data_IF_390060585623
#
_entry.id   IF_390060585623
#
_cell.length_a   1.000
_cell.length_b   1.000
_cell.length_c   1.000
_cell.angle_alpha   90.00
_cell.angle_beta   90.00
_cell.angle_gamma   90.00
#
_symmetry.space_group_name_H-M   'P 1'
#
loop_
_entity.id
_entity.type
_entity.pdbx_description
1 polymer ?
#
# COMPACT_ATOMS: atom_id res chain seq x y z
N UNK A 1 -79.30 7.63 -18.49
CA UNK A 1 -78.91 8.06 -19.39
C UNK A 1 -78.37 9.75 -18.94
N UNK A 2 -77.37 9.78 -18.51
CA UNK A 2 -76.17 9.19 -18.57
C UNK A 2 -75.04 9.58 -17.09
N UNK A 3 -74.50 9.24 -16.60
CA UNK A 3 -73.41 9.22 -15.57
C UNK A 3 -72.19 10.25 -16.12
N UNK A 4 -71.80 11.18 -15.34
CA UNK A 4 -70.40 11.13 -15.29
C UNK A 4 -70.16 12.24 -14.33
N UNK A 5 -70.15 12.30 -12.73
CA UNK A 5 -69.05 13.10 -12.10
C UNK A 5 -67.65 12.66 -12.49
N UNK A 6 -66.52 13.40 -12.63
CA UNK A 6 -65.52 13.36 -12.87
C UNK A 6 -64.82 13.43 -11.52
N UNK A 7 -64.00 11.43 -11.55
CA UNK A 7 -62.96 11.55 -10.09
C UNK A 7 -61.93 11.98 -10.46
N UNK A 8 -61.59 13.25 -9.17
CA UNK A 8 -60.76 13.56 -9.54
C UNK A 8 -59.38 12.31 -8.33
N UNK A 9 -58.26 11.74 -9.20
CA UNK A 9 -57.33 10.87 -8.81
C UNK A 9 -56.57 11.73 -7.88
N UNK A 10 -57.13 11.12 -6.81
CA UNK A 10 -56.65 11.34 -5.33
C UNK A 10 -55.44 10.34 -5.40
N UNK A 11 -53.86 11.39 -5.84
CA UNK A 11 -52.62 10.54 -5.90
C UNK A 11 -52.26 10.55 -4.26
N UNK A 12 -52.76 9.13 -4.24
CA UNK A 12 -52.06 8.50 -2.79
C UNK A 12 -50.72 8.74 -3.10
N UNK A 13 -50.29 9.48 -1.71
CA UNK A 13 -49.01 10.18 -1.06
C UNK A 13 -48.79 8.74 -0.45
N UNK A 14 -47.97 8.29 -1.84
CA UNK A 14 -46.81 6.95 -1.32
C UNK A 14 -45.69 8.03 -0.39
N UNK A 15 -45.78 7.65 0.83
CA UNK A 15 -44.82 8.24 1.69
C UNK A 15 -43.64 7.71 1.14
N UNK A 16 -42.48 8.45 1.01
CA UNK A 16 -41.31 8.05 1.30
C UNK A 16 -40.61 6.63 1.34
N UNK A 17 -40.38 5.51 1.02
CA UNK A 17 -40.05 4.31 2.04
C UNK A 17 -38.92 5.55 2.95
N UNK A 18 -39.10 4.69 4.20
CA UNK A 18 -38.41 5.18 5.04
C UNK A 18 -36.87 4.87 5.14
N UNK A 19 -36.21 5.63 4.92
CA UNK A 19 -35.02 6.29 4.89
C UNK A 19 -34.07 4.87 6.10
N UNK A 20 -33.42 4.08 5.32
CA UNK A 20 -33.52 2.93 6.33
C UNK A 20 -31.93 3.68 6.99
N UNK A 21 -32.49 4.11 8.03
CA UNK A 21 -31.76 4.76 9.22
C UNK A 21 -30.18 3.90 10.16
N UNK A 22 -30.11 2.86 9.33
CA UNK A 22 -29.02 2.02 9.42
C UNK A 22 -27.70 2.37 8.86
N UNK A 23 -27.46 3.73 7.95
CA UNK A 23 -26.58 4.29 7.71
C UNK A 23 -26.08 5.71 8.37
N UNK A 24 -26.81 5.92 9.49
CA UNK A 24 -26.59 7.44 10.04
C UNK A 24 -25.32 7.12 10.41
N UNK A 25 -24.15 8.21 10.17
CA UNK A 25 -22.68 8.02 10.60
C UNK A 25 -22.77 8.05 12.16
N UNK A 26 -23.00 7.18 12.97
CA UNK A 26 -22.57 7.58 14.31
C UNK A 26 -21.20 7.76 14.27
N UNK A 27 -21.32 8.89 15.06
CA UNK A 27 -19.69 9.57 15.38
C UNK A 27 -19.30 8.54 16.40
N UNK A 28 -17.58 8.33 16.23
CA UNK A 28 -17.04 7.35 16.97
C UNK A 28 -17.01 7.97 18.37
N UNK A 29 -17.60 7.04 19.29
CA UNK A 29 -17.52 6.98 20.57
C UNK A 29 -16.58 7.68 21.34
N UNK A 30 -16.32 8.31 21.64
CA UNK A 30 -15.03 9.10 22.87
C UNK A 30 -14.11 8.25 23.03
N UNK A 31 -14.95 7.15 23.70
CA UNK A 31 -13.49 6.11 24.43
C UNK A 31 -13.29 5.26 23.12
N UNK A 32 -13.75 4.82 21.92
CA UNK A 32 -13.38 4.29 20.59
C UNK A 32 -11.97 5.07 20.60
N UNK A 33 -11.99 6.79 20.23
CA UNK A 33 -11.15 7.55 19.80
C UNK A 33 -9.81 7.48 20.74
N UNK A 34 -10.42 7.40 21.60
CA UNK A 34 -9.17 7.29 23.29
C UNK A 34 -8.18 6.42 23.25
N UNK A 35 -9.11 5.33 23.09
CA UNK A 35 -8.24 3.47 22.99
C UNK A 35 -7.52 3.87 21.60
N UNK A 36 -7.97 4.36 20.16
CA UNK A 36 -7.01 4.19 19.26
C UNK A 36 -5.74 4.89 19.19
N UNK A 37 -6.14 5.94 20.01
CA UNK A 37 -4.98 7.20 19.79
C UNK A 37 -4.15 6.48 21.02
N UNK A 38 -4.09 6.35 21.96
CA UNK A 38 -3.29 5.87 22.72
C UNK A 38 -2.95 4.51 22.25
N UNK A 39 -2.98 3.69 21.70
CA UNK A 39 -2.63 2.47 21.11
C UNK A 39 -1.35 3.08 19.56
N UNK A 40 -1.90 3.71 19.21
CA UNK A 40 -1.00 4.39 17.96
C UNK A 40 -0.17 5.28 19.23
N UNK A 41 -0.07 6.03 19.72
CA UNK A 41 0.69 6.47 20.63
C UNK A 41 1.64 5.35 20.70
N UNK A 42 1.29 4.57 22.00
CA UNK A 42 2.34 3.42 22.42
C UNK A 42 2.87 2.78 21.28
N UNK A 43 2.23 2.46 20.08
CA UNK A 43 3.15 1.80 19.00
C UNK A 43 3.56 2.72 18.19
N UNK A 44 4.12 3.96 18.38
CA UNK A 44 5.29 4.85 17.71
C UNK A 44 5.78 4.98 18.66
N UNK A 45 5.72 4.56 20.27
CA UNK A 45 6.67 4.71 21.27
C UNK A 45 8.06 3.80 20.88
N UNK A 46 6.55 2.30 20.83
CA UNK A 46 7.57 1.58 20.60
C UNK A 46 8.50 1.02 19.21
N UNK A 47 7.97 1.63 18.05
CA UNK A 47 9.00 1.47 16.96
C UNK A 47 9.94 2.22 17.06
N UNK A 48 9.71 3.86 17.59
CA UNK A 48 11.00 4.60 18.41
C UNK A 48 12.10 3.76 19.24
N UNK A 49 11.52 3.12 20.34
CA UNK A 49 12.47 2.23 21.00
C UNK A 49 12.88 1.53 20.55
N UNK A 50 12.72 0.54 19.66
CA UNK A 50 13.29 -0.46 18.59
C UNK A 50 14.56 -0.03 17.47
N UNK A 51 14.03 1.43 16.78
CA UNK A 51 14.63 2.09 16.10
C UNK A 51 16.19 2.38 16.89
N UNK A 52 16.19 3.13 18.07
CA UNK A 52 16.90 2.96 19.06
C UNK A 52 17.94 2.17 19.34
N UNK A 53 17.13 1.30 20.20
CA UNK A 53 17.37 0.16 20.98
C UNK A 53 18.10 -0.86 19.93
N UNK A 54 17.69 -1.14 19.10
CA UNK A 54 18.38 -2.05 18.07
C UNK A 54 19.68 -1.32 17.54
N UNK A 55 19.43 0.10 16.82
CA UNK A 55 20.57 0.68 16.27
C UNK A 55 20.84 -0.49 14.37
N UNK A 56 19.30 -1.30 14.28
CA UNK A 56 19.64 -2.27 13.23
C UNK A 56 18.54 -2.01 12.11
N UNK A 57 18.42 -0.30 11.59
CA UNK A 57 17.96 -0.23 10.61
C UNK A 57 18.54 -0.41 9.39
N UNK A 58 18.75 -1.91 8.37
CA UNK A 58 19.22 -1.69 7.19
C UNK A 58 18.94 -3.47 7.40
N UNK A 59 20.20 -4.00 7.46
CA UNK A 59 21.14 -5.57 7.52
C UNK A 59 21.49 -5.51 9.43
N UNK A 60 21.38 -7.14 9.73
CA UNK A 60 22.39 -8.02 10.34
C UNK A 60 23.08 -8.59 9.90
N UNK A 61 24.32 -8.97 10.19
CA UNK A 61 24.97 -10.39 10.31
C UNK A 61 25.10 -11.21 11.74
N UNK A 62 24.75 -12.57 11.67
CA UNK A 62 24.25 -13.08 12.50
C UNK A 62 25.88 -13.66 13.00
N UNK A 63 26.39 -14.02 13.81
CA UNK A 63 27.56 -14.86 14.29
C UNK A 63 27.79 -16.10 13.59
N UNK A 64 27.16 -16.55 13.51
CA UNK A 64 27.30 -17.91 12.10
C UNK A 64 27.72 -17.27 10.85
N UNK A 65 27.39 -16.15 10.51
CA UNK A 65 27.92 -15.19 8.74
C UNK A 65 26.67 -15.26 8.27
N UNK A 66 25.37 -15.74 8.75
CA UNK A 66 24.35 -15.60 7.82
C UNK A 66 23.97 -13.58 8.07
N UNK A 67 23.19 -13.24 6.71
CA UNK A 67 23.23 -11.97 6.69
C UNK A 67 21.47 -11.82 6.57
N UNK A 68 21.20 -10.98 8.17
CA UNK A 68 19.80 -10.97 7.47
C UNK A 68 19.19 -9.31 7.31
N UNK A 69 18.52 -9.15 6.32
CA UNK A 69 18.40 -7.89 5.48
C UNK A 69 16.61 -7.49 5.82
N UNK A 70 16.29 -6.14 6.49
CA UNK A 70 14.96 -6.01 6.39
C UNK A 70 14.40 -5.51 5.23
N UNK A 71 13.16 -6.06 4.67
CA UNK A 71 12.41 -5.54 3.69
C UNK A 71 12.51 -4.50 3.25
N UNK A 72 11.44 -3.07 4.34
CA UNK A 72 12.18 -2.38 4.18
C UNK A 72 13.03 -1.27 3.34
N UNK A 73 14.51 -2.03 4.40
CA UNK A 73 15.41 -1.19 4.06
C UNK A 73 15.97 -1.40 2.60
N UNK A 74 16.14 -3.13 2.08
CA UNK A 74 16.31 -3.10 0.91
C UNK A 74 15.94 -2.40 -0.06
N UNK A 75 14.38 -2.23 -0.01
CA UNK A 75 13.60 -1.68 -0.65
C UNK A 75 14.02 0.08 -0.94
N UNK A 76 14.14 0.54 -0.30
CA UNK A 76 14.74 2.15 0.58
C UNK A 76 15.81 2.07 -0.57
N UNK A 77 16.78 1.01 0.03
CA UNK A 77 18.40 1.59 -0.85
C UNK A 77 18.06 0.97 -1.55
N UNK A 78 17.64 0.35 -2.37
CA UNK A 78 17.39 0.16 -3.98
C UNK A 78 17.07 1.08 -4.73
N UNK A 79 15.66 2.15 -3.97
CA UNK A 79 15.36 3.32 -4.53
C UNK A 79 16.20 4.07 -4.68
N UNK A 80 17.32 4.36 -3.32
CA UNK A 80 17.96 4.98 -3.62
C UNK A 80 19.11 5.12 -4.84
N UNK A 81 19.50 3.61 -4.80
CA UNK A 81 20.24 3.33 -6.13
C UNK A 81 20.20 4.11 -7.43
N UNK A 82 18.88 3.31 -7.67
CA UNK A 82 17.79 3.45 -9.09
C UNK A 82 17.78 4.38 -9.40
N UNK A 83 17.59 6.00 -8.28
CA UNK A 83 16.57 7.37 -8.53
C UNK A 83 17.54 8.54 -8.04
N UNK A 84 18.85 8.29 -6.91
CA UNK A 84 19.52 8.98 -6.58
C UNK A 84 21.01 8.74 -7.03
N UNK A 85 21.75 7.79 -7.34
CA UNK A 85 22.94 6.86 -7.28
C UNK A 85 23.27 7.05 -8.47
N UNK A 86 22.14 6.51 -9.88
CA UNK A 86 22.46 6.37 -10.89
C UNK A 86 22.55 4.46 -11.39
N UNK A 87 22.42 3.69 -10.71
CA UNK A 87 21.97 2.48 -11.14
C UNK A 87 21.39 2.61 -12.13
N UNK A 88 21.48 1.27 -13.15
CA UNK A 88 22.40 -0.10 -12.60
C UNK A 88 23.77 0.64 -13.23
N UNK A 89 24.02 2.03 -13.10
CA UNK A 89 25.74 2.36 -13.30
C UNK A 89 26.37 2.13 -15.01
N UNK A 90 25.72 1.01 -15.65
CA UNK A 90 26.40 0.92 -17.02
C UNK A 90 25.15 0.66 -17.92
N UNK A 91 25.64 1.29 -19.17
CA UNK A 91 25.32 1.84 -20.16
C UNK A 91 24.30 0.39 -20.62
N UNK A 92 22.92 0.42 -20.70
CA UNK A 92 22.24 -0.60 -21.20
C UNK A 92 22.09 -2.00 -20.16
N UNK A 93 22.53 -2.29 -19.16
CA UNK A 93 22.57 -2.88 -17.75
C UNK A 93 20.82 -2.48 -17.44
N UNK A 94 20.18 -3.50 -16.89
CA UNK A 94 18.86 -3.33 -16.22
C UNK A 94 18.74 -3.23 -15.11
N UNK A 95 17.79 -2.59 -13.74
CA UNK A 95 17.53 -2.10 -12.69
C UNK A 95 17.25 -3.66 -11.63
N UNK A 96 16.51 -4.56 -12.71
CA UNK A 96 16.01 -5.94 -12.15
C UNK A 96 16.89 -6.82 -12.74
N UNK A 97 18.01 -6.45 -13.46
CA UNK A 97 19.05 -8.01 -13.54
C UNK A 97 19.31 -8.52 -12.46
N UNK A 98 19.56 -9.79 -12.55
CA UNK A 98 19.84 -10.85 -11.33
C UNK A 98 21.33 -10.31 -10.59
N UNK A 99 22.37 -9.86 -11.96
CA UNK A 99 23.50 -9.55 -11.88
C UNK A 99 24.07 -8.37 -11.26
N UNK A 100 22.84 -7.04 -11.49
CA UNK A 100 23.05 -5.85 -11.30
C UNK A 100 22.06 -6.15 -9.41
N UNK A 101 21.63 -6.34 -9.14
CA UNK A 101 21.12 -6.65 -7.56
C UNK A 101 21.84 -7.23 -7.14
N UNK A 102 22.87 -8.37 -7.46
CA UNK A 102 23.39 -8.95 -6.56
C UNK A 102 25.10 -8.27 -6.64
N UNK A 103 25.24 -7.52 -6.96
CA UNK A 103 26.16 -5.95 -7.47
C UNK A 103 25.87 -5.27 -5.93
N UNK A 104 24.86 -4.92 -6.13
CA UNK A 104 24.41 -3.73 -5.40
C UNK A 104 23.91 -4.12 -3.93
N UNK A 105 23.38 -5.23 -3.90
CA UNK A 105 23.57 -5.92 -2.64
C UNK A 105 24.80 -6.68 -1.77
N UNK A 106 25.74 -6.86 -2.51
CA UNK A 106 26.92 -7.00 -1.91
C UNK A 106 27.91 -5.64 -1.38
N UNK A 107 27.48 -4.24 -2.37
CA UNK A 107 28.25 -3.39 -2.16
C UNK A 107 26.84 -2.81 -0.57
N UNK A 108 25.84 -2.68 -0.49
CA UNK A 108 25.22 -2.11 0.17
C UNK A 108 25.70 -2.33 1.73
N UNK A 109 25.71 -4.32 1.64
CA UNK A 109 25.94 -5.16 2.53
C UNK A 109 27.59 -5.58 3.05
N UNK A 110 28.16 -4.63 2.03
CA UNK A 110 29.76 -4.67 2.27
C UNK A 110 30.91 -6.57 2.50
N UNK A 111 29.77 -7.20 2.11
CA UNK A 111 30.03 -8.39 2.05
C UNK A 111 29.81 -9.68 0.57
N UNK A 112 30.09 -10.69 0.42
CA UNK A 112 29.67 -11.56 -0.39
C UNK A 112 28.56 -11.76 -0.52
N UNK A 113 27.67 -11.52 -1.03
CA UNK A 113 26.12 -11.86 -0.97
C UNK A 113 26.02 -12.94 -1.75
N UNK A 114 25.60 -14.27 -2.36
CA UNK A 114 25.51 -15.23 -3.14
C UNK A 114 24.10 -15.10 -3.39
N UNK A 115 23.45 -15.02 -2.64
CA UNK A 115 21.84 -14.60 -2.62
C UNK A 115 21.01 -13.82 -1.80
N UNK A 116 20.81 -12.58 -1.72
CA UNK A 116 19.36 -12.10 -0.57
C UNK A 116 18.82 -11.55 -1.72
N UNK A 117 18.09 -12.00 -2.90
CA UNK A 117 16.94 -11.95 -3.39
C UNK A 117 15.76 -12.21 -3.13
N UNK A 118 14.77 -11.31 -2.57
CA UNK A 118 13.52 -11.37 -2.18
C UNK A 118 13.12 -10.23 -3.43
N UNK A 119 13.35 -10.57 -4.45
CA UNK A 119 12.72 -9.02 -5.32
C UNK A 119 11.65 -9.67 -6.29
N UNK A 120 10.81 -9.12 -6.23
CA UNK A 120 9.34 -8.70 -6.49
C UNK A 120 8.30 -7.42 -7.15
N UNK A 121 9.00 -6.61 -6.69
CA UNK A 121 8.54 -5.43 -6.64
C UNK A 121 8.62 -4.26 -7.60
N UNK A 122 7.23 -3.51 -7.75
CA UNK A 122 6.71 -3.18 -8.73
C UNK A 122 7.60 -1.81 -8.89
N UNK A 123 7.58 -1.28 -10.22
CA UNK A 123 7.91 0.06 -10.29
C UNK A 123 7.06 1.26 -9.76
N UNK A 124 6.23 1.16 -9.82
CA UNK A 124 5.09 1.71 -8.13
C UNK A 124 6.20 1.97 -7.06
N UNK A 125 6.86 0.94 -6.60
CA UNK A 125 7.52 0.93 -5.37
C UNK A 125 8.68 2.49 -5.23
N UNK A 126 8.91 2.62 -6.75
CA UNK A 126 10.32 3.59 -6.46
C UNK A 126 9.79 4.90 -6.34
N UNK A 127 8.25 5.02 -6.71
CA UNK A 127 7.53 6.38 -6.59
C UNK A 127 7.04 6.62 -5.09
N UNK A 128 6.59 5.39 -4.45
CA UNK A 128 6.60 5.65 -3.19
C UNK A 128 7.57 6.25 -2.18
N UNK A 129 8.85 5.51 -2.47
CA UNK A 129 9.63 5.41 -1.66
C UNK A 129 10.70 6.96 -2.18
N UNK A 130 10.80 7.09 -3.50
CA UNK A 130 11.25 7.98 -3.26
C UNK A 130 11.29 9.60 -2.45
N UNK A 131 10.21 9.88 -1.61
CA UNK A 131 10.36 11.07 -0.76
C UNK A 131 11.31 10.60 0.38
N UNK A 132 11.24 9.53 0.88
CA UNK A 132 11.40 8.62 1.96
C UNK A 132 13.15 8.52 1.62
N UNK A 133 13.61 8.47 0.76
CA UNK A 133 15.10 8.28 -0.11
C UNK A 133 16.11 9.05 0.08
N UNK A 134 14.87 10.62 0.34
CA UNK A 134 15.72 11.21 0.53
C UNK A 134 16.20 12.05 2.10
N UNK A 135 15.66 11.10 3.08
CA UNK A 135 16.03 11.24 4.62
C UNK A 135 16.77 10.00 5.23
N UNK A 136 17.51 9.99 6.36
CA UNK A 136 17.51 8.65 6.91
C UNK A 136 17.32 7.27 6.74
N UNK A 137 17.56 6.15 6.41
CA UNK A 137 17.05 5.43 6.69
C UNK A 137 16.16 4.66 8.22
N UNK A 138 16.86 5.32 9.20
CA UNK A 138 16.05 5.46 10.38
C UNK A 138 14.70 6.32 10.78
N UNK A 139 15.06 7.04 9.71
CA UNK A 139 14.33 8.71 9.93
C UNK A 139 12.67 7.57 8.94
N UNK A 140 12.97 7.30 7.56
CA UNK A 140 12.74 6.86 6.50
C UNK A 140 11.40 5.58 7.09
N UNK A 141 12.27 4.63 8.23
CA UNK A 141 11.61 3.51 8.66
C UNK A 141 10.11 3.90 9.96
N UNK A 142 10.87 5.31 10.65
CA UNK A 142 9.91 5.46 11.25
C UNK A 142 8.46 6.18 10.25
N UNK A 143 9.02 7.38 9.83
CA UNK A 143 7.42 7.75 8.91
C UNK A 143 6.73 6.72 7.99
N UNK A 144 7.49 5.94 7.40
CA UNK A 144 6.49 4.66 6.96
C UNK A 144 6.21 3.74 8.19
N UNK A 145 6.59 3.28 8.76
CA UNK A 145 5.68 2.94 9.98
C UNK A 145 4.61 3.83 10.74
N UNK A 146 4.94 4.40 11.03
CA UNK A 146 3.69 6.11 11.53
C UNK A 146 2.68 6.09 10.51
N UNK A 147 2.63 6.41 8.99
CA UNK A 147 1.80 5.94 7.88
C UNK A 147 1.45 4.78 8.18
N UNK A 148 1.68 3.58 7.92
CA UNK A 148 1.44 2.42 8.16
C UNK A 148 0.70 2.45 9.42
N UNK A 149 0.35 2.70 10.78
CA UNK A 149 -0.17 2.85 11.94
C UNK A 149 -1.38 3.65 11.84
N UNK A 150 -1.31 5.12 11.43
CA UNK A 150 -2.18 6.20 10.87
C UNK A 150 -3.55 5.54 9.98
N UNK A 151 -2.96 4.94 9.27
CA UNK A 151 -3.85 4.02 7.92
C UNK A 151 -4.60 2.78 8.45
N UNK A 152 -3.77 2.03 9.05
CA UNK A 152 -5.09 1.38 10.02
C UNK A 152 -5.61 1.57 11.43
N UNK A 153 -5.46 3.01 12.01
CA UNK A 153 -6.04 3.63 13.07
C UNK A 153 -7.14 3.93 12.22
N UNK A 154 -7.03 4.29 11.18
CA UNK A 154 -8.23 5.04 10.23
C UNK A 154 -9.65 4.09 10.11
N UNK A 155 -9.00 2.89 9.72
CA UNK A 155 -9.70 1.70 9.48
C UNK A 155 -10.72 1.01 11.32
N UNK A 156 -9.83 1.36 12.30
CA UNK A 156 -10.36 1.16 13.26
C UNK A 156 -11.79 2.35 13.89
N UNK A 157 -11.18 3.35 13.34
CA UNK A 157 -12.14 4.53 13.86
C UNK A 157 -13.35 5.17 12.81
N UNK A 158 -13.13 3.87 11.58
CA UNK A 158 -14.52 3.70 10.70
C UNK A 158 -15.72 3.20 11.43
N UNK A 159 -17.32 4.23 11.61
CA UNK A 159 -17.76 3.62 12.17
C UNK A 159 -18.91 2.41 11.91
N UNK A 160 -17.88 1.96 10.72
CA UNK A 160 -18.58 0.74 10.20
C UNK A 160 -17.95 -0.85 10.17
N UNK A 161 -17.18 -0.19 11.62
CA UNK A 161 -15.91 -1.37 11.85
C UNK A 161 -16.23 -1.84 13.28
N UNK A 162 -16.48 -2.42 13.68
CA UNK A 162 -16.31 -3.03 14.86
C UNK A 162 -15.05 -3.13 15.42
N UNK A 163 -14.41 -2.18 16.37
CA UNK A 163 -13.07 -1.92 16.53
C UNK A 163 -12.87 -2.72 17.55
N UNK A 164 -13.17 -3.22 18.61
CA UNK A 164 -12.70 -4.34 19.32
C UNK A 164 -11.77 -5.55 18.19
N UNK A 165 -12.53 -6.15 17.36
CA UNK A 165 -11.55 -6.82 16.31
C UNK A 165 -10.78 -6.30 15.75
N UNK A 166 -10.94 -5.17 14.91
CA UNK A 166 -10.02 -4.28 14.61
C UNK A 166 -8.70 -3.71 15.22
N UNK A 167 -8.90 -3.86 16.42
CA UNK A 167 -8.04 -4.08 17.50
C UNK A 167 -6.89 -4.76 17.38
N UNK A 168 -8.08 -6.06 18.14
CA UNK A 168 -7.24 -7.16 18.00
C UNK A 168 -6.35 -7.96 17.06
N UNK A 169 -6.80 -7.45 15.48
CA UNK A 169 -5.93 -7.44 14.56
C UNK A 169 -4.42 -7.29 14.74
N UNK A 170 -4.30 -5.88 15.42
CA UNK A 170 -2.76 -5.55 15.16
C UNK A 170 -1.95 -5.41 16.29
N UNK A 171 -2.95 -6.57 17.57
CA UNK A 171 -2.26 -7.13 18.55
C UNK A 171 -1.89 -8.86 18.31
N UNK A 172 -1.69 -9.02 16.48
CA UNK A 172 -1.51 -10.47 16.64
C UNK A 172 -0.20 -10.75 16.99
N UNK A 173 0.44 -11.49 16.91
CA UNK A 173 2.00 -11.97 16.70
C UNK A 173 2.42 -11.52 15.33
N UNK A 174 1.45 -11.85 14.15
CA UNK A 174 1.82 -11.98 12.45
C UNK A 174 1.47 -10.29 12.20
N UNK A 175 0.63 -9.37 13.12
CA UNK A 175 0.51 -8.04 13.17
C UNK A 175 1.49 -7.06 13.68
N UNK A 176 2.27 -7.96 14.32
CA UNK A 176 3.28 -7.26 15.47
C UNK A 176 5.01 -7.34 14.63
N UNK A 177 5.12 -8.91 14.44
CA UNK A 177 6.27 -9.08 12.96
C UNK A 177 6.42 -7.99 11.63
N UNK A 178 5.07 -8.62 11.32
CA UNK A 178 5.17 -7.69 10.09
C UNK A 178 5.20 -6.41 10.24
N UNK A 179 4.95 -5.48 11.21
CA UNK A 179 5.14 -4.03 11.89
C UNK A 179 6.61 -3.97 12.25
N UNK A 180 7.11 -4.90 12.94
CA UNK A 180 8.50 -5.54 12.86
C UNK A 180 9.89 -5.27 11.56
N UNK A 181 9.46 -5.50 10.77
CA UNK A 181 9.48 -5.70 9.17
C UNK A 181 9.18 -4.56 9.00
N UNK A 182 8.62 -3.41 8.99
CA UNK A 182 8.61 -2.21 8.32
C UNK A 182 7.62 -2.55 7.36
N UNK A 183 6.17 -3.20 7.26
CA UNK A 183 6.03 -4.26 5.95
C UNK A 183 4.66 -3.11 5.35
N UNK A 184 5.15 -3.32 4.27
CA UNK A 184 4.04 -2.51 3.05
C UNK A 184 2.51 -3.27 3.51
N UNK A 185 2.42 -4.47 4.11
CA UNK A 185 0.91 -4.92 4.17
C UNK A 185 0.16 -4.14 4.81
N UNK A 186 0.57 -3.58 6.21
CA UNK A 186 -0.34 -2.66 6.94
C UNK A 186 -0.51 -2.00 5.64
N UNK A 187 0.12 -1.10 4.78
CA UNK A 187 -0.48 -0.02 3.77
C UNK A 187 -1.37 -1.06 2.63
N UNK A 188 -1.18 -2.03 2.35
CA UNK A 188 -1.60 -2.31 1.73
C UNK A 188 -3.43 -3.04 1.96
N UNK A 189 -3.15 -3.38 2.84
CA UNK A 189 -4.80 -3.74 3.65
C UNK A 189 -5.54 -2.46 3.69
N UNK A 190 -4.80 -1.48 4.54
CA UNK A 190 -5.33 -0.26 4.61
C UNK A 190 -6.31 0.34 3.32
N UNK A 191 -4.96 0.12 2.04
CA UNK A 191 -5.60 0.81 0.96
C UNK A 191 -6.69 -0.10 0.03
N UNK A 192 -7.13 -1.63 0.29
CA UNK A 192 -7.91 -2.31 -0.21
C UNK A 192 -8.83 -2.38 0.56
N UNK A 193 -8.96 -2.35 2.08
CA UNK A 193 -9.65 -1.68 2.73
C UNK A 193 -10.69 -0.25 2.66
N UNK A 194 -10.12 0.71 2.31
CA UNK A 194 -10.49 2.04 1.96
C UNK A 194 -11.02 1.77 0.57
N UNK A 195 -10.66 1.03 -0.42
CA UNK A 195 -11.40 1.17 -1.67
C UNK A 195 -12.65 0.13 -1.56
N UNK A 196 -12.52 -0.95 -0.93
CA UNK A 196 -13.75 -1.69 -0.58
C UNK A 196 -15.04 -1.02 -0.02
N UNK A 197 -14.13 -0.31 1.21
CA UNK A 197 -15.47 0.74 2.01
C UNK A 197 -16.06 1.87 0.99
N UNK A 198 -15.18 2.37 0.25
CA UNK A 198 -15.93 3.51 -0.61
C UNK A 198 -16.64 3.42 -2.14
N UNK A 199 -16.01 2.16 -2.13
CA UNK A 199 -16.73 1.37 -3.80
C UNK A 199 -18.25 1.12 -3.54
N UNK A 200 -17.93 0.21 -2.51
CA UNK A 200 -19.69 -0.42 -1.81
C UNK A 200 -20.29 0.58 -1.12
N UNK A 201 -20.11 1.64 -0.76
CA UNK A 201 -20.92 2.61 -0.15
C UNK A 201 -21.52 3.74 -0.92
N UNK A 202 -20.91 4.29 -1.81
CA UNK A 202 -21.20 5.20 -3.07
C UNK A 202 -20.79 5.26 -4.47
N UNK A 203 -21.98 3.96 -4.95
CA UNK A 203 -21.19 4.08 -6.32
C UNK A 203 -21.50 4.82 -7.47
N UNK A 204 -22.76 5.57 -6.92
CA UNK A 204 -22.93 7.02 -7.95
C UNK A 204 -22.50 8.12 -8.02
N UNK A 205 -21.64 8.18 -6.54
CA UNK A 205 -20.57 9.38 -6.74
C UNK A 205 -19.35 9.13 -6.84
N UNK A 206 -18.44 8.13 -7.41
CA UNK A 206 -17.76 7.57 -8.06
C UNK A 206 -16.75 8.15 -8.75
N UNK A 207 -17.55 8.96 -9.98
CA UNK A 207 -17.78 9.72 -11.63
C UNK A 207 -16.86 11.06 -10.99
N UNK A 208 -17.33 11.88 -9.65
CA UNK A 208 -16.76 13.16 -9.13
C UNK A 208 -15.23 13.31 -9.17
N UNK A 209 -14.84 14.07 -10.35
CA UNK A 209 -13.24 14.09 -10.66
C UNK A 209 -12.60 14.02 -9.40
N UNK A 210 -12.87 15.08 -8.03
CA UNK A 210 -11.75 14.26 -7.10
C UNK A 210 -11.88 13.28 -6.55
N UNK A 211 -12.93 12.46 -5.98
CA UNK A 211 -13.21 11.28 -5.58
C UNK A 211 -12.50 10.22 -6.37
N UNK A 212 -12.52 10.30 -7.68
CA UNK A 212 -12.01 9.30 -8.57
C UNK A 212 -10.50 9.17 -9.28
N UNK A 213 -9.81 10.50 -8.86
CA UNK A 213 -8.76 10.41 -8.40
C UNK A 213 -7.97 10.21 -6.94
N UNK A 214 -8.59 10.27 -5.93
CA UNK A 214 -8.10 9.60 -4.93
C UNK A 214 -7.99 7.86 -4.93
N UNK A 215 -9.10 7.17 -5.63
CA UNK A 215 -9.43 5.97 -5.78
C UNK A 215 -8.18 5.11 -6.73
N UNK A 216 -8.02 6.12 -7.76
CA UNK A 216 -7.33 5.63 -8.75
C UNK A 216 -5.67 5.66 -8.17
N UNK A 217 -5.68 7.02 -7.47
CA UNK A 217 -4.41 7.02 -6.58
C UNK A 217 -4.22 5.99 -5.21
N UNK A 218 -4.97 5.32 -4.97
CA UNK A 218 -4.34 4.28 -3.57
C UNK A 218 -4.91 3.06 -4.65
N UNK A 219 -5.61 2.64 -5.57
CA UNK A 219 -5.05 1.70 -6.49
C UNK A 219 -3.97 1.58 -7.49
N UNK A 220 -3.26 2.51 -8.12
CA UNK A 220 -1.97 2.88 -8.22
C UNK A 220 -1.02 2.44 -7.54
N UNK A 221 -1.36 3.32 -5.57
CA UNK A 221 -0.42 2.89 -4.96
C UNK A 221 0.00 1.23 -4.74
N UNK A 222 -1.51 1.15 -4.41
CA UNK A 222 -1.28 -1.06 -4.40
C UNK A 222 -0.60 -0.92 -4.98
N UNK A 223 -0.55 -0.93 -6.56
CA UNK A 223 0.46 -1.00 -7.66
C UNK A 223 1.87 -1.72 -7.19
N UNK A 224 2.57 -1.14 -5.94
CA UNK A 224 3.88 -1.88 -5.18
C UNK A 224 3.45 -3.28 -4.59
N UNK A 225 2.46 -4.33 -4.42
CA UNK A 225 2.21 -5.29 -4.38
C UNK A 225 1.14 -5.71 -5.27
N UNK A 226 1.79 -5.88 -6.67
CA UNK A 226 0.81 -6.38 -7.79
C UNK A 226 -0.20 -7.25 -7.78
N UNK A 227 -0.32 -8.04 -7.02
CA UNK A 227 -1.54 -9.08 -6.78
C UNK A 227 -3.03 -8.08 -5.69
N UNK A 228 -2.41 -7.49 -5.01
CA UNK A 228 -3.26 -6.55 -4.18
C UNK A 228 -4.06 -5.64 -5.24
N UNK A 229 -2.95 -4.81 -5.97
CA UNK A 229 -3.75 -4.20 -7.11
C UNK A 229 -4.55 -4.89 -7.54
N UNK A 230 -4.24 -5.90 -8.52
CA UNK A 230 -5.25 -6.92 -9.49
C UNK A 230 -6.74 -7.52 -8.11
N UNK A 231 -6.64 -7.76 -7.18
CA UNK A 231 -7.50 -7.92 -6.38
C UNK A 231 -8.16 -6.87 -6.24
N UNK A 232 -7.73 -5.39 -5.66
CA UNK A 232 -8.44 -4.43 -5.78
C UNK A 232 -9.04 -4.04 -6.92
N UNK A 233 -8.86 -4.04 -8.44
CA UNK A 233 -8.84 -3.49 -9.56
C UNK A 233 -9.80 -3.93 -10.10
N UNK A 234 -10.30 -5.70 -9.82
CA UNK A 234 -11.49 -6.87 -10.02
C UNK A 234 -12.10 -6.18 -9.61
N UNK A 235 -12.18 -6.16 -7.97
CA UNK A 235 -13.34 -5.90 -7.09
C UNK A 235 -13.69 -4.78 -8.18
N UNK A 236 -13.62 -3.91 -8.08
CA UNK A 236 -13.86 -2.34 -8.54
C UNK A 236 -14.44 -2.16 -10.08
N UNK A 237 -13.87 -3.30 -10.91
CA UNK A 237 -14.95 -3.72 -12.30
C UNK A 237 -15.52 -4.25 -11.98
N UNK A 238 -15.89 -5.20 -11.08
CA UNK A 238 -17.06 -6.17 -10.82
C UNK A 238 -18.31 -5.48 -10.23
N UNK A 239 -17.67 -4.41 -9.67
CA UNK A 239 -18.94 -3.22 -9.13
C UNK A 239 -18.86 -1.79 -9.87
N UNK A 240 -18.54 -1.95 -10.83
CA UNK A 240 -18.64 -0.56 -12.52
C UNK A 240 -18.02 0.41 -12.08
N UNK A 241 -16.94 0.59 -10.86
CA UNK A 241 -15.97 1.55 -10.60
C UNK A 241 -15.34 1.59 -12.04
N UNK A 242 -14.85 1.56 -13.26
CA UNK A 242 -14.02 1.85 -14.43
C UNK A 242 -13.53 2.75 -14.44
N UNK A 243 -14.02 3.66 -14.42
CA UNK A 243 -12.99 5.32 -14.19
C UNK A 243 -11.69 5.28 -13.61
N UNK A 244 -12.15 5.04 -11.93
CA UNK A 244 -10.40 4.82 -11.03
C UNK A 244 -9.67 3.90 -11.72
N UNK A 245 -10.12 2.90 -12.39
CA UNK A 245 -9.08 2.05 -12.94
C UNK A 245 -8.64 2.12 -13.72
N UNK A 246 -8.55 2.75 -15.17
CA UNK A 246 -8.64 2.88 -15.87
C UNK A 246 -7.33 4.58 -15.89
N UNK A 247 -8.03 5.38 -14.51
CA UNK A 247 -6.80 6.63 -14.22
C UNK A 247 -5.61 5.73 -13.15
N UNK A 248 -6.00 4.47 -12.68
CA UNK A 248 -4.55 3.80 -11.99
C UNK A 248 -3.61 3.13 -13.08
N UNK A 249 -4.23 2.51 -14.23
CA UNK A 249 -3.95 1.75 -15.18
C UNK A 249 -2.58 3.02 -15.79
N UNK A 250 -3.43 3.99 -16.43
CA UNK A 250 -3.08 5.30 -16.56
C UNK A 250 -1.10 6.02 -15.94
N UNK A 251 -1.68 5.84 -14.44
CA UNK A 251 -0.76 6.43 -13.35
C UNK A 251 0.46 5.33 -13.80
N UNK A 252 0.12 4.21 -13.59
CA UNK A 252 1.44 3.06 -14.00
C UNK A 252 1.68 3.67 -15.02
N UNK A 253 1.53 3.33 -16.19
CA UNK A 253 2.29 3.90 -17.37
C UNK A 253 2.77 4.53 -17.93
N UNK A 254 2.25 6.12 -17.26
CA UNK A 254 3.33 6.82 -16.82
C UNK A 254 4.14 6.98 -16.34
N UNK A 255 3.88 6.62 -14.83
CA UNK A 255 5.31 6.44 -13.79
C UNK A 255 6.33 5.10 -14.41
N UNK A 256 5.75 4.13 -14.84
CA UNK A 256 6.77 3.35 -15.52
C UNK A 256 7.31 3.33 -17.12
N UNK A 257 7.00 4.41 -17.23
CA UNK A 257 7.51 5.24 -18.87
C UNK A 257 8.31 6.17 -18.53
N UNK A 258 8.00 7.23 -17.09
CA UNK A 258 8.74 8.15 -16.22
C UNK A 258 9.93 6.80 -16.46
N UNK A 259 10.13 5.95 -15.53
CA UNK A 259 11.53 5.78 -15.10
C UNK A 259 12.37 4.99 -15.83
N UNK A 260 11.38 4.22 -17.39
CA UNK A 260 12.24 3.74 -17.74
C UNK A 260 13.73 3.90 -18.01
N UNK A 261 13.79 5.05 -18.27
CA UNK A 261 15.71 5.44 -18.84
C UNK A 261 16.19 5.14 -17.09
N UNK A 262 15.95 5.06 -16.21
CA UNK A 262 16.55 4.93 -14.52
C UNK A 262 16.67 3.67 -14.47
N UNK A 263 15.67 2.69 -15.17
CA UNK A 263 16.17 0.80 -15.12
C UNK A 263 16.94 0.36 -15.67
N UNK A 264 16.63 1.04 -17.53
CA UNK A 264 17.72 0.56 -18.19
C UNK A 264 17.33 -0.01 -19.02
N UNK A 265 17.83 -0.47 -20.09
CA UNK A 265 17.70 -1.29 -20.78
C UNK A 265 16.68 -2.30 -20.90
N UNK A 266 15.89 -3.56 -20.94
CA UNK A 266 15.49 -4.77 -21.27
C UNK A 266 14.74 -4.62 -19.33
N UNK A 267 14.71 -3.76 -18.99
CA UNK A 267 14.14 -3.65 -17.34
C UNK A 267 13.26 -4.68 -17.21
N UNK A 268 11.47 -4.47 -18.36
CA UNK A 268 10.52 -4.90 -18.49
C UNK A 268 11.02 -6.88 -18.39
N UNK A 269 11.85 -7.22 -18.92
CA UNK A 269 11.57 -8.38 -19.26
C UNK A 269 12.25 -9.07 -17.92
N UNK A 270 13.45 -8.72 -17.49
CA UNK A 270 14.40 -8.94 -16.50
C UNK A 270 12.85 -8.83 -15.10
N UNK A 271 12.05 -7.93 -15.26
CA UNK A 271 11.41 -7.85 -14.03
C UNK A 271 10.27 -8.88 -14.00
N UNK A 272 10.16 -9.38 -15.63
CA UNK A 272 8.87 -10.35 -15.49
C UNK A 272 9.16 -11.59 -15.30
N UNK A 273 10.95 -11.70 -15.67
CA UNK A 273 11.30 -13.07 -15.41
C UNK A 273 11.52 -13.07 -14.04
N UNK A 274 11.21 -11.82 -13.03
CA UNK A 274 11.73 -12.50 -11.44
C UNK A 274 10.63 -12.70 -11.03
N UNK A 275 9.27 -11.87 -11.80
CA UNK A 275 8.38 -11.92 -10.96
C UNK A 275 7.82 -13.79 -11.34
N UNK A 276 8.08 -14.26 -12.39
CA UNK A 276 7.99 -15.78 -12.15
C UNK A 276 8.68 -16.84 -11.44
N UNK A 277 9.85 -16.19 -11.06
CA UNK A 277 11.09 -17.20 -10.06
C UNK A 277 11.03 -16.02 -9.01
N UNK A 278 10.56 -16.78 -7.69
CA UNK A 278 10.47 -16.14 -6.57
C UNK A 278 11.84 -16.60 -6.02
N UNK A 279 12.73 -16.51 -5.32
CA UNK A 279 14.23 -16.85 -4.40
C UNK A 279 15.19 -17.32 -5.71
N UNK A 280 15.42 -16.55 -6.30
CA UNK A 280 16.77 -17.01 -7.43
C UNK A 280 17.83 -16.82 -6.55
N UNK A 281 18.55 -17.61 -6.09
CA UNK A 281 20.14 -17.94 -6.01
C UNK A 281 20.82 -18.02 -6.96
N UNK A 282 21.92 -17.25 -6.74
CA UNK A 282 23.14 -16.52 -7.85
C UNK A 282 23.85 -18.09 -7.76
N UNK A 283 23.31 -18.47 -9.35
CA UNK A 283 24.07 -19.60 -9.56
C UNK A 283 25.46 -19.43 -10.41
#
# INVERSE_FOLDING_TARGET
>A
MDTTRGQETQAHGMDPPPRDRRFEPQVPSRAKRSVTYGVLLGFGALIAGLVIARGLVGYSVSEDGGTFVQDFSSHLMFTRGVLLEGLPGEVGASAYSVETHVRFMSDWTQGATEAVLPFGYSPTMLWLLLPLALVSLPAAYLIWSLLGATAAGSIVLNDRVNWIPGLAFFLTPVAITAIALGQTAVLGTAGVFFLATRTLTDPINQNRLGRGVVLAGILWALGAKPPLAVTGATAMLALGAVGPVVQAVGFTLLGAAVLTPWLGSGWLSDYWALMGTYDRVGA
#
